data_IF_857865178043
#
_entry.id   IF_857865178043
#
_cell.length_a   1.000
_cell.length_b   1.000
_cell.length_c   1.000
_cell.angle_alpha   90.00
_cell.angle_beta   90.00
_cell.angle_gamma   90.00
#
_symmetry.space_group_name_H-M   'P 1'
#
loop_
_entity.id
_entity.type
_entity.pdbx_description
1 polymer ?
#
# COMPACT_ATOMS: atom_id res chain seq x y z
N UNK A 1 -6.55 -2.13 19.59
CA UNK A 1 -6.19 -0.76 19.92
C UNK A 1 -5.25 -0.44 19.23
N UNK A 2 -4.62 0.88 18.40
CA UNK A 2 -3.72 0.93 17.52
C UNK A 2 -3.34 2.57 18.47
N UNK A 3 -2.21 2.66 19.31
CA UNK A 3 -2.21 3.96 19.39
C UNK A 3 -1.51 4.75 18.77
N UNK A 4 -2.40 6.57 18.78
CA UNK A 4 -2.27 7.47 17.38
C UNK A 4 -2.00 8.55 18.60
N UNK A 5 -1.79 9.28 18.32
CA UNK A 5 -1.16 10.88 19.21
C UNK A 5 -2.12 11.17 17.68
N UNK A 6 -3.11 12.55 18.26
CA UNK A 6 -3.86 13.52 17.59
C UNK A 6 -3.51 14.59 18.17
N UNK A 7 -3.66 16.21 17.55
CA UNK A 7 -3.82 16.98 18.10
C UNK A 7 -5.80 17.67 17.85
N UNK A 8 -5.85 18.06 18.90
CA UNK A 8 -7.01 19.04 19.07
C UNK A 8 -6.99 20.30 19.59
N UNK A 9 -7.89 20.96 18.70
CA UNK A 9 -8.08 22.29 19.34
C UNK A 9 -8.72 22.35 20.94
N UNK A 10 -7.62 23.30 21.97
CA UNK A 10 -8.08 23.36 22.75
C UNK A 10 -9.37 23.16 23.59
N UNK A 11 -10.44 24.20 22.43
CA UNK A 11 -12.29 24.21 23.17
C UNK A 11 -12.31 23.21 22.66
N UNK A 12 -12.16 22.44 21.97
CA UNK A 12 -12.89 21.01 21.50
C UNK A 12 -12.31 20.05 22.66
N UNK A 13 -10.88 20.07 22.80
CA UNK A 13 -10.69 19.15 24.04
C UNK A 13 -11.61 19.48 25.27
N UNK A 14 -11.45 20.72 25.77
CA UNK A 14 -12.32 21.15 27.12
C UNK A 14 -13.71 20.78 26.41
N UNK A 15 -14.91 20.92 25.98
CA UNK A 15 -15.85 20.17 25.47
C UNK A 15 -16.17 18.26 25.45
N UNK A 16 -15.19 18.17 24.57
CA UNK A 16 -14.87 16.59 24.83
C UNK A 16 -14.76 16.25 26.38
N UNK A 17 -14.14 16.86 26.91
CA UNK A 17 -13.70 16.45 28.20
C UNK A 17 -14.66 16.60 29.58
N UNK A 18 -15.34 17.94 29.10
CA UNK A 18 -17.09 17.79 29.74
C UNK A 18 -18.33 17.14 29.42
N UNK A 19 -18.09 16.19 28.48
CA UNK A 19 -19.17 15.37 28.12
C UNK A 19 -18.37 14.11 28.19
N UNK A 20 -17.16 13.79 28.01
CA UNK A 20 -17.06 12.43 29.12
C UNK A 20 -17.09 12.19 30.27
N UNK A 21 -16.55 13.27 31.05
CA UNK A 21 -17.48 13.41 32.37
C UNK A 21 -18.76 13.64 32.70
N UNK A 22 -19.41 13.78 32.20
CA UNK A 22 -20.76 14.08 31.72
C UNK A 22 -21.59 12.36 31.64
N UNK A 23 -21.13 11.89 30.83
CA UNK A 23 -21.39 10.63 31.11
C UNK A 23 -20.43 9.25 31.20
N UNK A 24 -19.79 9.83 32.50
CA UNK A 24 -18.65 8.53 32.97
C UNK A 24 -18.25 8.01 31.88
N UNK A 25 -17.75 8.39 30.73
CA UNK A 25 -16.48 8.38 29.90
C UNK A 25 -15.33 8.41 30.00
N UNK A 26 -14.45 7.37 29.31
CA UNK A 26 -12.93 7.78 29.15
C UNK A 26 -12.99 9.03 28.18
N UNK A 27 -11.98 9.88 27.56
CA UNK A 27 -11.87 10.58 26.44
C UNK A 27 -11.90 10.05 25.55
N UNK A 28 -10.80 8.74 25.82
CA UNK A 28 -10.72 7.99 24.57
C UNK A 28 -12.16 6.72 24.07
N UNK A 29 -12.80 6.45 24.68
CA UNK A 29 -14.30 6.26 24.11
C UNK A 29 -15.07 7.34 23.61
N UNK A 30 -14.78 8.48 24.33
CA UNK A 30 -15.68 10.00 23.87
C UNK A 30 -15.97 9.69 22.37
N UNK A 31 -13.97 10.01 22.04
CA UNK A 31 -13.40 9.92 20.51
C UNK A 31 -13.40 8.99 19.85
N UNK A 32 -13.89 7.69 20.53
CA UNK A 32 -14.32 6.28 19.35
C UNK A 32 -15.54 6.49 19.04
N UNK A 33 -16.55 6.83 20.07
CA UNK A 33 -17.95 6.97 19.82
C UNK A 33 -18.30 8.44 18.43
N UNK A 34 -17.31 9.20 18.87
CA UNK A 34 -17.87 10.04 18.09
C UNK A 34 -17.08 10.00 16.36
N UNK A 35 -15.65 9.14 16.25
CA UNK A 35 -15.32 8.54 14.85
C UNK A 35 -16.54 7.66 13.91
N UNK A 36 -16.68 6.66 15.19
CA UNK A 36 -17.66 5.60 14.82
C UNK A 36 -18.86 6.63 13.80
N UNK A 37 -19.46 7.27 14.86
CA UNK A 37 -20.88 8.50 14.74
C UNK A 37 -20.87 9.05 13.31
N UNK A 38 -19.62 9.83 13.06
CA UNK A 38 -19.21 10.52 11.69
C UNK A 38 -18.80 9.65 10.42
N UNK A 39 -18.19 7.91 10.83
CA UNK A 39 -17.97 7.45 9.59
C UNK A 39 -19.27 6.75 9.09
N UNK A 40 -20.23 6.66 10.30
CA UNK A 40 -21.45 5.93 9.84
C UNK A 40 -22.25 6.87 8.83
N UNK A 41 -22.32 8.55 9.01
CA UNK A 41 -23.04 9.49 8.16
C UNK A 41 -21.96 10.03 6.81
N UNK A 42 -20.79 9.28 7.18
CA UNK A 42 -19.96 9.75 6.25
C UNK A 42 -19.36 8.26 5.33
N UNK A 43 -20.45 7.70 4.82
CA UNK A 43 -19.53 6.23 3.96
C UNK A 43 -18.89 6.74 3.10
N UNK A 44 -17.58 5.41 3.41
CA UNK A 44 -16.81 5.66 2.17
C UNK A 44 -17.50 5.27 0.39
N UNK A 45 -16.99 6.00 -0.49
CA UNK A 45 -17.41 5.17 -1.50
C UNK A 45 -16.58 4.20 -1.52
N UNK A 46 -17.00 2.99 -2.37
CA UNK A 46 -16.24 1.65 -2.08
C UNK A 46 -15.32 1.75 -2.96
N UNK A 47 -13.64 2.09 -2.90
CA UNK A 47 -12.88 1.42 -3.66
C UNK A 47 -12.33 0.38 -4.39
N UNK A 48 -12.94 1.02 -5.61
CA UNK A 48 -13.47 -0.42 -6.25
C UNK A 48 -12.41 -0.72 -7.49
N UNK A 49 -11.28 -0.46 -7.17
CA UNK A 49 -9.90 -0.26 -8.20
C UNK A 49 -8.97 -1.29 -6.84
N UNK A 50 -9.11 -2.51 -7.72
CA UNK A 50 -8.04 -3.37 -6.93
C UNK A 50 -6.42 -2.53 -7.30
N UNK A 51 -5.96 -2.77 -5.94
CA UNK A 51 -4.56 -2.42 -5.80
C UNK A 51 -3.89 -3.36 -7.02
N UNK A 52 -3.90 -2.47 -7.90
CA UNK A 52 -2.81 -3.37 -9.46
C UNK A 52 -0.91 -3.29 -9.22
N UNK A 53 -0.15 -4.12 -9.20
CA UNK A 53 1.47 -3.99 -8.70
C UNK A 53 1.63 -3.03 -10.28
N UNK A 54 2.92 -1.98 -10.24
CA UNK A 54 3.00 -1.66 -11.37
C UNK A 54 3.78 -2.35 -12.24
N UNK A 55 3.22 -2.70 -13.36
CA UNK A 55 3.50 -3.31 -14.60
C UNK A 55 5.14 -2.09 -15.32
N UNK A 56 6.12 -3.16 -15.17
CA UNK A 56 7.56 -2.29 -15.47
C UNK A 56 7.34 -1.97 -16.86
N UNK A 57 6.93 -0.70 -17.40
CA UNK A 57 7.10 -0.63 -18.93
C UNK A 57 8.44 -0.57 -19.82
N UNK A 58 9.59 -1.33 -19.21
CA UNK A 58 10.70 -1.85 -19.53
C UNK A 58 11.29 -3.10 -19.02
N UNK A 59 10.32 -4.14 -19.58
CA UNK A 59 11.10 -5.25 -19.06
C UNK A 59 12.12 -5.78 -20.08
N UNK A 60 13.21 -6.48 -19.77
CA UNK A 60 14.16 -6.83 -20.87
C UNK A 60 15.44 -6.24 -20.55
N UNK A 61 16.35 -6.11 -21.61
CA UNK A 61 17.67 -6.01 -21.69
C UNK A 61 17.92 -5.39 -23.21
N UNK A 62 18.50 -3.88 -22.78
CA UNK A 62 18.41 -2.83 -24.47
C UNK A 62 17.43 -3.22 -25.08
N UNK A 63 16.00 -3.16 -24.74
CA UNK A 63 14.60 -3.21 -25.71
C UNK A 63 14.22 -4.57 -26.17
N UNK A 64 15.39 -5.96 -25.79
CA UNK A 64 15.39 -6.85 -25.96
C UNK A 64 13.89 -7.81 -24.91
N UNK A 65 12.90 -8.24 -25.45
CA UNK A 65 12.24 -9.12 -24.60
C UNK A 65 13.21 -10.58 -24.08
N UNK A 66 11.91 -10.75 -23.35
CA UNK A 66 12.38 -11.92 -22.03
C UNK A 66 13.34 -12.91 -22.98
N UNK A 67 12.31 -13.55 -23.94
CA UNK A 67 12.28 -14.70 -25.18
C UNK A 67 13.35 -14.27 -25.95
N UNK A 68 13.72 -12.91 -26.57
CA UNK A 68 15.21 -12.89 -27.18
C UNK A 68 16.39 -12.87 -26.64
N UNK A 69 16.05 -12.53 -25.03
CA UNK A 69 17.64 -12.51 -24.07
C UNK A 69 17.62 -14.44 -24.04
N UNK A 70 16.60 -14.94 -23.90
CA UNK A 70 17.11 -16.31 -23.65
C UNK A 70 17.23 -17.07 -24.90
N UNK A 71 16.72 -16.86 -26.24
CA UNK A 71 16.85 -16.93 -27.35
C UNK A 71 18.91 -16.78 -27.67
N UNK A 72 19.27 -15.68 -27.35
CA UNK A 72 20.41 -15.39 -28.03
C UNK A 72 21.56 -15.72 -26.45
N UNK A 73 20.69 -16.40 -25.19
CA UNK A 73 21.83 -16.83 -24.60
C UNK A 73 21.99 -17.97 -25.03
N UNK A 74 21.19 -19.03 -25.47
CA UNK A 74 21.01 -20.41 -26.09
C UNK A 74 22.08 -20.11 -27.81
N UNK A 75 21.93 -19.24 -28.56
CA UNK A 75 22.76 -19.25 -29.28
C UNK A 75 24.24 -19.20 -29.07
N UNK A 76 24.56 -18.19 -28.35
CA UNK A 76 26.22 -17.98 -27.60
C UNK A 76 26.70 -19.49 -27.19
N UNK A 77 25.59 -19.80 -26.50
CA UNK A 77 25.99 -21.26 -25.95
C UNK A 77 26.48 -22.38 -26.87
N UNK A 78 25.69 -22.54 -27.65
CA UNK A 78 25.95 -22.99 -28.55
C UNK A 78 26.95 -23.30 -29.87
N UNK A 79 27.27 -21.75 -29.99
CA UNK A 79 28.53 -21.45 -30.74
C UNK A 79 29.90 -21.48 -30.12
N UNK A 80 29.50 -21.82 -28.74
CA UNK A 80 31.03 -22.34 -27.70
C UNK A 80 30.97 -23.62 -28.08
N UNK A 81 29.83 -24.57 -27.85
CA UNK A 81 30.55 -25.79 -27.89
C UNK A 81 30.34 -26.95 -29.41
N UNK A 82 29.77 -25.59 -30.38
CA UNK A 82 30.50 -26.11 -31.41
C UNK A 82 31.76 -25.71 -31.44
N UNK A 83 32.48 -25.04 -31.27
CA UNK A 83 34.10 -24.68 -31.06
C UNK A 83 35.12 -25.23 -30.82
N UNK A 84 34.24 -25.94 -29.52
CA UNK A 84 35.59 -27.21 -28.52
C UNK A 84 34.99 -28.50 -29.19
N UNK A 85 34.53 -28.51 -29.98
CA UNK A 85 33.95 -29.71 -30.71
C UNK A 85 34.87 -30.11 -31.85
N UNK A 86 35.58 -28.85 -32.60
CA UNK A 86 36.66 -28.70 -33.58
C UNK A 86 37.75 -29.01 -33.44
N UNK A 87 38.32 -28.82 -31.98
CA UNK A 87 39.33 -29.16 -31.44
C UNK A 87 39.44 -30.58 -31.36
#
# INVERSE_FOLDING_TARGET
>A
MVKTQIQLPNDLYRELKRLADAKEWSLAETLRRAAEQFLARHPASPVTSEWKPPVSSKVGWRGLSHRQVHEAALDDMERRLRKVRRR
#
